data_IF_019427660370
#
_entry.id   IF_019427660370
#
_cell.length_a   1.000
_cell.length_b   1.000
_cell.length_c   1.000
_cell.angle_alpha   90.00
_cell.angle_beta   90.00
_cell.angle_gamma   90.00
#
_symmetry.space_group_name_H-M   'P 1'
#
loop_
_entity.id
_entity.type
_entity.pdbx_description
1 polymer ?
#
# COMPACT_ATOMS: atom_id res chain seq x y z
N UNK A 1 -16.32 -34.16 -14.78
CA UNK A 1 -16.82 -33.48 -13.36
C UNK A 1 -15.16 -32.80 -13.55
N UNK A 2 -15.34 -31.08 -13.51
CA UNK A 2 -14.18 -30.64 -13.86
C UNK A 2 -13.81 -30.26 -12.05
N UNK A 3 -12.49 -30.20 -12.08
CA UNK A 3 -11.89 -30.08 -10.43
C UNK A 3 -11.56 -28.52 -10.31
N UNK A 4 -12.58 -27.70 -9.77
CA UNK A 4 -12.28 -26.26 -9.64
C UNK A 4 -11.50 -26.29 -8.92
N UNK A 5 -9.67 -25.61 -9.49
CA UNK A 5 -8.54 -25.31 -8.85
C UNK A 5 -8.92 -23.82 -8.32
N UNK A 6 -9.50 -23.75 -6.89
CA UNK A 6 -9.79 -22.43 -6.49
C UNK A 6 -8.45 -22.34 -5.67
N UNK A 7 -7.41 -21.40 -6.45
CA UNK A 7 -6.33 -20.95 -5.53
C UNK A 7 -6.57 -19.46 -5.58
N UNK A 8 -6.63 -19.10 -4.21
CA UNK A 8 -7.08 -18.25 -3.55
C UNK A 8 -6.31 -17.64 -2.17
N UNK A 9 -6.32 -16.00 -1.71
CA UNK A 9 -5.15 -14.81 -1.79
C UNK A 9 -5.78 -14.56 -0.31
N UNK A 10 -4.68 -13.94 0.02
CA UNK A 10 -4.21 -13.25 1.38
C UNK A 10 -3.03 -12.53 1.15
N UNK A 11 -3.08 -10.94 0.50
CA UNK A 11 -1.82 -10.03 0.20
C UNK A 11 -1.86 -9.47 2.06
N UNK A 12 -0.73 -10.54 2.96
CA UNK A 12 -0.60 -9.98 4.34
C UNK A 12 0.69 -9.00 4.41
N UNK A 13 0.16 -7.72 4.54
CA UNK A 13 1.23 -6.89 4.70
C UNK A 13 1.51 -6.26 6.58
N UNK A 14 2.62 -7.02 6.25
CA UNK A 14 3.61 -6.13 8.02
C UNK A 14 4.05 -5.42 7.74
N UNK A 15 4.26 -4.33 8.73
CA UNK A 15 5.31 -3.27 8.40
C UNK A 15 5.68 -2.94 10.35
N UNK A 16 7.36 -4.18 9.95
CA UNK A 16 7.68 -3.63 10.94
C UNK A 16 8.70 -1.92 11.26
N UNK A 17 8.04 -0.91 11.54
CA UNK A 17 9.15 -0.40 11.35
C UNK A 17 9.77 0.41 12.83
N UNK A 18 10.79 -0.38 12.65
CA UNK A 18 11.98 0.80 13.45
C UNK A 18 12.19 1.54 13.28
N UNK A 19 11.68 2.96 13.95
CA UNK A 19 11.78 4.02 13.33
C UNK A 19 13.11 4.58 13.17
N UNK A 20 14.27 4.93 12.49
CA UNK A 20 14.92 5.88 12.26
C UNK A 20 14.25 7.14 11.62
N UNK A 21 13.57 8.55 11.61
CA UNK A 21 14.21 9.05 11.56
C UNK A 21 14.82 9.50 10.06
N UNK A 22 14.81 9.53 8.50
CA UNK A 22 15.29 10.18 7.58
C UNK A 22 14.94 11.09 7.36
N UNK A 23 15.74 12.52 7.95
CA UNK A 23 15.68 14.09 7.49
C UNK A 23 16.03 13.89 5.97
N UNK A 24 15.61 15.27 5.65
CA UNK A 24 15.48 15.46 3.94
C UNK A 24 16.48 15.07 3.18
N UNK A 25 16.71 14.28 2.38
CA UNK A 25 17.53 13.54 1.20
C UNK A 25 17.40 14.98 0.33
N UNK A 26 18.37 16.18 0.12
CA UNK A 26 18.65 17.20 -0.72
C UNK A 26 18.70 17.06 -1.80
N UNK A 27 17.84 16.95 -2.99
CA UNK A 27 17.87 16.52 -4.40
C UNK A 27 19.36 17.80 -5.16
N UNK A 28 20.28 17.07 -4.75
CA UNK A 28 21.23 17.88 -5.89
C UNK A 28 20.45 17.97 -7.33
N UNK A 29 21.69 18.88 -8.03
CA UNK A 29 20.76 19.88 -8.94
C UNK A 29 21.22 18.91 -9.94
N UNK A 30 19.99 18.14 -11.03
CA UNK A 30 19.88 17.59 -12.17
C UNK A 30 21.39 18.43 -13.06
N UNK A 31 22.25 18.15 -13.39
CA UNK A 31 23.25 18.50 -14.29
C UNK A 31 22.85 17.53 -15.63
N UNK A 32 21.80 18.15 -16.61
CA UNK A 32 22.20 17.38 -17.82
C UNK A 32 22.65 18.48 -19.04
N UNK A 33 23.91 17.69 -19.70
CA UNK A 33 25.04 18.31 -20.29
C UNK A 33 24.03 18.74 -21.66
N UNK A 34 24.49 19.80 -21.80
CA UNK A 34 24.69 20.83 -23.05
C UNK A 34 24.06 20.22 -24.31
N UNK A 35 23.94 21.64 -25.19
CA UNK A 35 24.71 21.58 -26.38
C UNK A 35 25.22 22.82 -26.51
N UNK A 36 26.55 22.57 -26.99
CA UNK A 36 27.81 24.19 -27.18
C UNK A 36 27.33 24.86 -28.53
N UNK A 37 26.88 25.90 -28.49
CA UNK A 37 27.07 26.96 -29.10
C UNK A 37 28.56 27.82 -28.94
N UNK A 38 29.74 27.81 -29.02
CA UNK A 38 30.86 29.04 -29.24
C UNK A 38 30.68 30.24 -30.17
N UNK A 39 30.17 31.62 -29.83
CA UNK A 39 30.86 32.82 -30.41
C UNK A 39 30.60 33.96 -29.57
N UNK A 40 31.96 34.08 -28.76
CA UNK A 40 32.02 35.55 -28.88
C UNK A 40 32.28 36.54 -30.36
N UNK A 41 31.98 37.64 -30.39
CA UNK A 41 32.90 39.10 -29.17
C UNK A 41 32.26 39.75 -30.01
N UNK A 42 32.33 41.08 -28.87
CA UNK A 42 32.34 42.91 -29.37
C UNK A 42 31.29 43.82 -29.00
N UNK A 43 31.60 43.64 -27.97
CA UNK A 43 32.01 45.77 -27.63
C UNK A 43 31.04 46.28 -28.75
N UNK A 44 29.74 47.22 -27.89
CA UNK A 44 29.79 48.86 -27.52
C UNK A 44 28.78 49.69 -26.90
N UNK A 45 29.35 50.51 -26.08
CA UNK A 45 28.78 51.11 -25.10
C UNK A 45 27.82 52.08 -25.65
N UNK A 46 26.80 52.69 -25.63
CA UNK A 46 26.49 54.38 -24.93
C UNK A 46 24.47 54.32 -24.51
N UNK A 47 25.26 55.03 -23.11
CA UNK A 47 23.84 55.68 -22.39
C UNK A 47 22.48 56.37 -23.42
N UNK A 48 21.58 55.74 -23.66
CA UNK A 48 20.32 57.21 -23.27
C UNK A 48 18.87 56.93 -23.02
N UNK A 49 18.67 57.87 -22.09
CA UNK A 49 17.39 58.36 -21.86
C UNK A 49 16.22 58.44 -22.81
N UNK A 50 14.61 57.67 -22.80
CA UNK A 50 13.54 57.95 -22.85
C UNK A 50 12.82 56.75 -22.62
N UNK A 51 11.70 57.85 -21.81
CA UNK A 51 10.40 57.16 -21.30
C UNK A 51 9.29 57.09 -22.46
N UNK A 52 8.92 56.05 -22.18
CA UNK A 52 7.20 55.87 -22.93
C UNK A 52 6.28 54.74 -22.30
N UNK A 53 5.74 55.16 -22.12
CA UNK A 53 4.45 54.51 -21.91
C UNK A 53 3.50 53.34 -22.21
N UNK A 54 2.59 52.40 -22.05
CA UNK A 54 1.62 51.65 -22.40
C UNK A 54 1.87 50.24 -23.23
N UNK A 55 1.37 49.22 -22.46
CA UNK A 55 -0.10 49.13 -21.64
C UNK A 55 0.10 47.51 -20.84
N UNK A 56 -1.02 47.88 -20.54
CA UNK A 56 -0.86 46.40 -19.10
C UNK A 56 -1.45 45.11 -20.37
N UNK A 57 -0.78 44.35 -20.61
CA UNK A 57 -1.14 43.15 -20.70
C UNK A 57 -1.47 42.14 -19.89
N UNK A 58 -2.78 41.56 -19.58
CA UNK A 58 -3.72 40.90 -18.84
C UNK A 58 -2.45 39.54 -18.85
N UNK A 59 -1.76 39.03 -18.21
CA UNK A 59 -1.31 37.70 -17.20
C UNK A 59 -2.49 36.71 -17.35
N UNK A 60 -2.66 36.31 -18.31
CA UNK A 60 -3.59 35.29 -18.64
C UNK A 60 -2.28 34.15 -17.94
N UNK A 61 -2.57 34.14 -16.34
CA UNK A 61 -1.77 33.28 -15.57
C UNK A 61 -2.25 31.75 -16.23
N UNK A 62 -0.95 31.31 -17.57
CA UNK A 62 -1.83 29.72 -17.42
C UNK A 62 -1.07 28.84 -16.29
N UNK A 63 -2.08 28.53 -15.22
CA UNK A 63 -1.76 27.53 -14.54
C UNK A 63 -0.81 25.85 -15.19
N UNK A 64 0.16 26.23 -15.48
CA UNK A 64 0.91 24.45 -15.64
C UNK A 64 -0.30 24.13 -14.79
N UNK A 65 -1.04 22.61 -15.52
CA UNK A 65 -1.93 21.95 -15.04
C UNK A 65 -0.42 21.21 -14.01
N UNK A 66 -0.21 21.03 -13.02
CA UNK A 66 0.72 20.44 -12.15
C UNK A 66 0.62 19.05 -12.70
N UNK A 67 1.33 18.37 -13.68
CA UNK A 67 1.99 16.81 -13.94
C UNK A 67 2.15 16.36 -12.56
N UNK A 68 1.99 15.78 -11.67
CA UNK A 68 2.33 15.26 -10.83
C UNK A 68 3.24 13.80 -10.96
N UNK A 69 4.18 14.51 -11.57
CA UNK A 69 5.80 13.61 -11.55
C UNK A 69 5.59 13.00 -10.35
N UNK A 70 5.58 11.02 -10.82
CA UNK A 70 5.59 10.10 -9.79
C UNK A 70 7.10 9.81 -9.41
N UNK A 71 7.97 9.88 -8.18
CA UNK A 71 9.32 10.20 -8.08
C UNK A 71 9.27 8.55 -7.59
N UNK A 72 10.34 7.38 -8.09
CA UNK A 72 10.13 6.01 -7.42
C UNK A 72 11.53 6.41 -6.04
N UNK A 73 11.03 5.90 -4.64
CA UNK A 73 11.73 6.41 -3.50
C UNK A 73 11.78 4.96 -3.17
N UNK A 74 13.44 4.72 -3.01
CA UNK A 74 13.92 3.66 -1.73
C UNK A 74 13.71 3.96 -0.37
N UNK A 75 12.95 2.92 -0.06
CA UNK A 75 12.82 3.07 1.45
C UNK A 75 13.92 1.92 2.24
N UNK A 76 14.65 2.11 3.41
CA UNK A 76 15.73 1.45 4.30
C UNK A 76 14.80 0.35 5.41
N UNK A 77 14.66 -0.69 5.15
CA UNK A 77 14.52 -1.61 5.72
C UNK A 77 15.13 -2.89 5.96
N UNK A 78 14.03 -3.56 6.88
CA UNK A 78 14.30 -5.39 6.23
C UNK A 78 12.84 -5.72 6.75
N UNK A 79 12.97 -6.90 5.95
CA UNK A 79 11.14 -7.63 6.24
C UNK A 79 11.57 -8.85 7.47
N UNK A 80 10.34 -8.78 7.85
CA UNK A 80 10.23 -10.18 8.70
C UNK A 80 10.30 -11.62 8.07
N UNK A 81 10.79 -12.60 8.20
CA UNK A 81 10.81 -13.87 7.26
C UNK A 81 9.88 -14.68 8.54
N UNK A 82 8.71 -14.92 8.16
CA UNK A 82 7.72 -15.46 9.05
C UNK A 82 6.69 -16.40 8.61
N UNK A 83 6.70 -16.13 7.12
CA UNK A 83 5.86 -16.54 6.35
C UNK A 83 4.58 -18.20 6.54
N UNK A 84 5.72 -19.13 7.35
CA UNK A 84 5.15 -20.12 7.69
C UNK A 84 4.26 -20.08 8.59
N UNK A 85 4.56 -19.51 9.42
CA UNK A 85 4.16 -19.00 11.14
C UNK A 85 2.85 -18.24 11.23
N UNK A 86 2.83 -17.36 10.38
CA UNK A 86 1.49 -16.50 9.78
C UNK A 86 0.82 -17.35 9.00
N UNK A 87 1.16 -18.21 8.21
CA UNK A 87 -0.34 -19.29 7.28
C UNK A 87 -0.50 -19.94 8.47
N UNK A 88 -0.14 -20.69 9.38
CA UNK A 88 -0.37 -21.42 10.23
C UNK A 88 -1.60 -20.67 11.12
N UNK A 89 -0.97 -19.32 11.89
CA UNK A 89 -1.73 -18.95 12.54
C UNK A 89 -3.38 -18.10 11.93
N UNK A 90 -3.10 -18.05 10.74
CA UNK A 90 -4.37 -17.57 9.98
C UNK A 90 -5.25 -18.51 9.42
N UNK A 91 -4.42 -19.90 9.11
CA UNK A 91 -5.67 -20.87 9.44
C UNK A 91 -6.15 -21.62 10.49
N UNK A 92 -5.52 -21.40 11.54
CA UNK A 92 -6.07 -21.71 12.61
C UNK A 92 -7.35 -20.97 13.36
N UNK A 93 -7.21 -19.14 12.67
CA UNK A 93 -8.12 -18.55 13.56
C UNK A 93 -9.08 -18.79 12.07
N UNK A 94 -9.04 -19.12 11.29
CA UNK A 94 -9.94 -19.06 10.11
C UNK A 94 -10.94 -20.66 10.77
N UNK A 95 -10.38 -21.69 10.50
CA UNK A 95 -10.99 -22.98 11.16
C UNK A 95 -11.43 -22.75 12.41
N UNK A 96 -11.28 -22.44 13.74
CA UNK A 96 -12.15 -22.01 15.17
C UNK A 96 -13.52 -21.00 14.73
N UNK A 97 -12.71 -19.87 13.84
CA UNK A 97 -14.69 -19.41 13.49
C UNK A 97 -15.36 -20.39 12.56
N UNK A 98 -14.59 -21.25 11.61
CA UNK A 98 -16.10 -22.17 10.97
C UNK A 98 -16.01 -23.35 12.15
N UNK A 99 -15.73 -23.85 12.76
CA UNK A 99 -15.72 -24.67 13.97
C UNK A 99 -16.75 -24.16 14.80
N UNK A 100 -16.65 -22.63 15.11
CA UNK A 100 -17.27 -22.35 16.23
C UNK A 100 -18.99 -21.74 15.45
N UNK A 101 -19.06 -21.63 14.16
CA UNK A 101 -20.45 -21.29 13.33
C UNK A 101 -20.64 -19.95 13.55
N UNK A 102 -19.24 -19.30 13.53
CA UNK A 102 -18.96 -17.40 13.48
C UNK A 102 -20.01 -16.96 12.22
N UNK A 103 -20.45 -15.67 12.56
CA UNK A 103 -21.31 -14.95 11.52
C UNK A 103 -20.55 -14.98 10.36
N UNK A 104 -21.04 -15.15 8.67
CA UNK A 104 -19.90 -15.43 7.37
C UNK A 104 -20.17 -13.63 7.08
N UNK A 105 -18.97 -13.29 7.23
CA UNK A 105 -18.96 -11.74 6.86
C UNK A 105 -19.43 -10.95 5.99
N UNK A 106 -20.16 -12.16 4.73
CA UNK A 106 -20.49 -11.57 3.13
C UNK A 106 -21.99 -11.63 3.62
N UNK A 107 -22.66 -12.03 4.66
CA UNK A 107 -24.41 -12.75 4.50
C UNK A 107 -24.75 -12.47 6.22
N UNK A 108 -25.64 -11.36 6.60
CA UNK A 108 -25.67 -11.68 7.91
C UNK A 108 -26.63 -12.59 8.48
N UNK A 109 -27.26 -13.69 7.29
CA UNK A 109 -28.12 -14.08 7.72
C UNK A 109 -27.40 -15.53 7.84
N UNK A 110 -26.11 -16.16 7.39
CA UNK A 110 -25.37 -17.73 7.15
C UNK A 110 -24.12 -17.65 8.24
N UNK A 111 -24.15 -19.05 8.70
CA UNK A 111 -23.04 -19.26 9.69
C UNK A 111 -22.14 -19.98 8.97
N UNK A 112 -20.77 -19.61 9.08
CA UNK A 112 -19.71 -20.29 8.21
C UNK A 112 -19.75 -21.82 9.23
N UNK A 113 -19.60 -22.56 8.04
CA UNK A 113 -19.39 -24.31 8.49
C UNK A 113 -18.75 -25.01 8.14
N UNK A 114 -17.72 -25.95 8.74
CA UNK A 114 -16.81 -27.09 8.15
C UNK A 114 -16.94 -27.59 7.17
N UNK A 115 -18.40 -27.75 6.28
CA UNK A 115 -18.52 -28.16 5.11
C UNK A 115 -18.00 -27.00 4.33
N UNK A 116 -17.34 -26.21 4.33
CA UNK A 116 -17.75 -24.88 3.32
C UNK A 116 -15.74 -24.72 4.10
N UNK A 117 -15.29 -25.49 4.61
CA UNK A 117 -13.62 -24.82 5.07
C UNK A 117 -12.50 -25.06 4.06
N UNK A 118 -12.01 -24.21 3.63
CA UNK A 118 -10.87 -24.62 3.15
C UNK A 118 -9.25 -23.53 3.41
N UNK A 119 -8.46 -24.22 4.11
CA UNK A 119 -7.04 -23.66 4.25
C UNK A 119 -6.57 -22.65 3.08
N UNK A 120 -6.25 -22.02 3.81
CA UNK A 120 -5.29 -20.94 2.87
C UNK A 120 -3.87 -21.08 2.27
N UNK A 121 -3.45 -20.84 2.02
CA UNK A 121 -2.63 -20.90 0.50
C UNK A 121 -1.38 -19.82 0.77
N UNK A 122 -0.38 -19.93 1.02
CA UNK A 122 1.29 -18.74 0.63
C UNK A 122 1.01 -18.91 -0.45
N UNK A 123 1.14 -17.13 -1.29
CA UNK A 123 1.29 -16.99 -2.40
C UNK A 123 2.47 -15.92 -2.43
N UNK A 124 3.52 -16.27 -3.32
CA UNK A 124 4.37 -15.31 -3.62
C UNK A 124 4.49 -14.26 -4.43
N UNK A 125 3.35 -13.89 -5.00
CA UNK A 125 2.97 -13.04 -5.53
C UNK A 125 2.06 -11.87 -4.57
N UNK A 126 1.24 -12.57 -4.12
CA UNK A 126 0.78 -11.62 -3.11
C UNK A 126 2.00 -11.02 -1.63
N UNK A 127 2.72 -11.78 -1.38
CA UNK A 127 3.73 -11.26 -0.30
C UNK A 127 4.54 -10.07 -1.33
N UNK A 128 4.64 -10.47 -2.41
CA UNK A 128 5.17 -9.05 -3.65
C UNK A 128 4.38 -7.84 -3.61
N UNK A 129 3.04 -8.15 -3.52
CA UNK A 129 2.75 -6.84 -3.33
C UNK A 129 2.14 -5.92 -1.81
N UNK A 130 2.19 -7.50 -0.77
CA UNK A 130 2.67 -6.96 0.87
C UNK A 130 3.80 -6.42 0.90
N UNK A 131 5.21 -6.48 0.27
CA UNK A 131 6.04 -5.80 0.61
C UNK A 131 6.19 -4.69 -0.15
N UNK A 132 5.63 -4.29 -1.21
CA UNK A 132 5.20 -3.20 -1.26
C UNK A 132 4.76 -2.51 -0.77
N UNK A 133 3.20 -2.63 -0.84
CA UNK A 133 2.38 -1.96 0.62
C UNK A 133 2.82 -1.53 1.87
N UNK A 134 3.83 -2.71 2.07
CA UNK A 134 4.69 -2.15 3.80
C UNK A 134 5.33 -1.15 3.61
N UNK A 135 6.21 -0.97 2.64
CA UNK A 135 7.29 0.07 2.35
C UNK A 135 6.07 1.37 1.99
N UNK A 136 5.12 1.09 1.35
CA UNK A 136 4.35 2.39 1.14
C UNK A 136 3.25 3.00 2.58
N UNK A 137 3.04 2.32 3.29
CA UNK A 137 2.22 1.97 4.72
C UNK A 137 3.10 2.96 5.92
N UNK A 138 4.15 2.68 5.35
CA UNK A 138 5.29 2.96 6.57
C UNK A 138 5.38 4.65 6.54
N UNK A 139 5.03 4.90 5.18
CA UNK A 139 5.04 6.84 4.45
C UNK A 139 3.48 7.14 4.76
N UNK A 140 2.35 6.64 4.33
CA UNK A 140 1.38 6.95 4.74
C UNK A 140 0.35 5.69 5.18
N UNK A 141 0.18 5.97 6.31
CA UNK A 141 -0.69 4.97 7.22
C UNK A 141 -2.47 4.66 6.90
N UNK A 142 -2.39 4.56 5.46
CA UNK A 142 -3.24 4.45 4.70
C UNK A 142 -3.68 2.96 3.96
N UNK A 143 -5.07 2.52 3.27
CA UNK A 143 -5.08 1.60 2.23
C UNK A 143 -4.64 2.15 1.25
N UNK A 144 -4.68 3.33 0.89
CA UNK A 144 -4.80 4.37 -0.16
C UNK A 144 -3.02 4.58 -0.75
N UNK A 145 -2.56 4.02 -1.62
CA UNK A 145 -1.02 4.02 -1.78
C UNK A 145 -0.67 5.61 -1.92
N UNK A 146 0.60 5.95 -1.29
CA UNK A 146 1.24 7.59 -1.74
C UNK A 146 0.81 7.97 -3.10
N UNK A 147 0.64 7.24 -4.11
CA UNK A 147 0.35 8.00 -5.70
C UNK A 147 -0.97 7.47 -5.98
N UNK A 148 -1.81 8.08 -4.60
CA UNK A 148 -3.29 7.78 -4.63
C UNK A 148 -3.89 6.44 -5.78
N UNK A 149 -3.72 5.79 -5.31
CA UNK A 149 -4.19 4.63 -6.32
C UNK A 149 -4.75 3.37 -5.16
N UNK A 150 -5.33 2.25 -5.39
CA UNK A 150 -5.65 1.37 -4.03
C UNK A 150 -4.32 0.41 -4.54
N UNK A 151 -4.59 -0.65 -3.69
CA UNK A 151 -3.71 -1.64 -3.53
C UNK A 151 -3.59 -2.73 -4.80
N UNK A 152 -5.13 -3.11 -5.27
CA UNK A 152 -5.54 -3.60 -6.62
C UNK A 152 -4.93 -3.10 -7.77
N UNK A 153 -4.10 -1.57 -7.41
CA UNK A 153 -3.69 -1.01 -9.09
C UNK A 153 -1.95 -2.23 -9.20
N UNK A 154 -1.70 -2.79 -8.14
CA UNK A 154 -0.22 -3.27 -8.12
C UNK A 154 -0.56 -4.41 -8.57
N UNK A 155 0.21 -4.82 -9.52
CA UNK A 155 0.16 -6.65 -10.57
C UNK A 155 1.62 -7.20 -10.12
N UNK A 156 1.60 -8.19 -9.46
CA UNK A 156 2.81 -8.63 -9.19
C UNK A 156 3.05 -9.65 -10.77
N UNK A 157 4.69 -9.98 -10.69
CA UNK A 157 5.10 -10.76 -11.63
C UNK A 157 4.35 -12.15 -12.31
N UNK A 158 3.95 -13.15 -11.40
CA UNK A 158 2.66 -14.18 -11.98
C UNK A 158 1.52 -13.29 -12.33
N UNK A 159 0.96 -12.42 -12.44
CA UNK A 159 -0.07 -11.90 -12.87
C UNK A 159 -1.75 -11.79 -11.67
N UNK A 160 -1.32 -11.84 -10.37
CA UNK A 160 -2.10 -11.79 -9.78
C UNK A 160 -2.21 -10.36 -9.04
N UNK A 161 -3.56 -9.46 -8.78
CA UNK A 161 -3.45 -8.50 -7.18
C UNK A 161 -4.13 -8.54 -6.60
N UNK A 162 -4.24 -7.93 -5.32
CA UNK A 162 -4.93 -8.09 -4.44
C UNK A 162 -6.23 -8.03 -4.27
N UNK A 163 -7.05 -8.22 -3.53
CA UNK A 163 -8.56 -8.02 -3.56
C UNK A 163 -8.99 -7.82 -2.03
N UNK A 164 -8.22 -7.73 -0.91
CA UNK A 164 -8.12 -7.45 0.43
C UNK A 164 -6.54 -6.97 1.26
N UNK A 165 -6.86 -6.09 1.64
CA UNK A 165 -5.44 -5.66 2.84
C UNK A 165 -6.21 -5.24 3.90
N UNK A 166 -5.08 -6.52 4.91
CA UNK A 166 -4.72 -6.02 6.44
C UNK A 166 -3.75 -5.15 7.28
N UNK A 167 -3.80 -4.40 7.43
CA UNK A 167 -2.42 -3.77 7.96
C UNK A 167 -2.31 -2.99 9.37
N UNK A 168 -1.19 -3.12 9.55
CA UNK A 168 -1.21 -3.16 11.24
C UNK A 168 0.27 -2.44 11.65
N UNK A 169 0.20 -1.31 12.36
CA UNK A 169 1.28 -0.41 12.66
C UNK A 169 1.35 -0.92 14.19
N UNK A 170 2.27 -1.09 14.92
CA UNK A 170 3.33 -1.99 16.06
C UNK A 170 4.09 -1.97 16.51
N UNK A 171 4.93 -1.93 17.20
CA UNK A 171 6.21 -2.22 17.68
C UNK A 171 6.56 -2.86 18.20
N UNK A 172 5.96 -4.27 17.59
CA UNK A 172 6.36 -6.09 18.09
C UNK A 172 7.25 -5.79 16.34
N UNK A 173 8.53 -6.50 16.72
CA UNK A 173 9.16 -7.35 15.72
C UNK A 173 8.96 -8.78 15.52
N UNK A 174 7.78 -8.61 15.45
CA UNK A 174 7.10 -9.90 15.43
C UNK A 174 5.51 -9.83 14.26
N UNK A 175 5.74 -10.69 13.57
CA UNK A 175 4.38 -10.70 12.42
C UNK A 175 3.34 -11.13 13.06
N UNK A 176 3.38 -12.49 13.82
CA UNK A 176 2.30 -13.22 14.84
C UNK A 176 1.60 -11.98 15.77
N UNK A 177 2.14 -11.13 16.00
CA UNK A 177 2.09 -10.02 16.57
C UNK A 177 0.82 -8.90 16.38
N UNK A 178 0.80 -8.91 14.49
CA UNK A 178 0.18 -8.09 14.31
C UNK A 178 -1.31 -9.50 13.63
N UNK A 179 -1.00 -10.33 13.68
CA UNK A 179 -2.05 -11.28 13.03
C UNK A 179 -3.39 -11.14 14.68
N UNK A 180 -2.27 -11.41 15.81
CA UNK A 180 -3.12 -11.52 16.75
C UNK A 180 -3.81 -10.40 17.11
N UNK A 181 -4.04 -9.15 16.42
CA UNK A 181 -4.00 -8.08 16.92
C UNK A 181 -5.55 -8.30 15.68
N UNK A 182 -5.30 -8.32 14.68
CA UNK A 182 -6.43 -8.39 13.62
C UNK A 182 -7.47 -9.22 14.62
N UNK A 183 -6.96 -10.69 14.91
CA UNK A 183 -8.07 -11.00 15.42
C UNK A 183 -8.69 -10.70 16.93
N UNK A 184 -8.30 -9.66 17.39
CA UNK A 184 -8.45 -9.36 18.70
C UNK A 184 -10.05 -8.62 18.67
N UNK A 185 -10.51 -8.30 16.89
CA UNK A 185 -11.86 -8.08 16.53
C UNK A 185 -12.63 -8.97 16.46
N UNK A 186 -12.48 -10.09 17.18
CA UNK A 186 -13.17 -11.44 17.26
C UNK A 186 -14.58 -11.06 18.00
N UNK A 187 -13.96 -10.47 19.34
CA UNK A 187 -15.12 -10.26 19.96
C UNK A 187 -16.13 -9.29 19.99
N UNK A 188 -15.65 -8.19 19.04
CA UNK A 188 -16.35 -7.61 18.82
C UNK A 188 -17.54 -7.97 17.04
N UNK A 189 -17.09 -8.51 16.78
CA UNK A 189 -17.81 -9.09 15.32
C UNK A 189 -18.73 -9.73 16.21
N UNK A 190 -18.88 -11.13 16.99
CA UNK A 190 -19.65 -12.47 17.72
C UNK A 190 -20.37 -11.85 18.36
N UNK A 191 -19.36 -10.92 19.09
CA UNK A 191 -20.85 -9.77 19.76
C UNK A 191 -21.37 -8.76 18.82
N UNK A 192 -21.05 -8.41 18.02
CA UNK A 192 -21.66 -7.10 17.23
C UNK A 192 -21.85 -6.03 17.69
N UNK A 193 -20.57 -5.50 18.15
CA UNK A 193 -21.05 -4.11 19.03
C UNK A 193 -20.84 -2.96 18.38
N UNK A 194 -20.98 -3.42 17.41
CA UNK A 194 -20.65 -1.99 16.78
C UNK A 194 -19.03 -1.63 16.44
N UNK A 195 -18.21 -1.80 16.84
CA UNK A 195 -16.78 -1.86 16.57
C UNK A 195 -16.15 -2.05 15.56
N UNK A 196 -15.23 -1.56 15.27
CA UNK A 196 -14.06 -2.13 13.66
C UNK A 196 -13.73 -3.30 13.87
N UNK A 197 -14.41 -4.13 12.78
CA UNK A 197 -13.90 -5.73 13.03
C UNK A 197 -13.71 -6.32 11.67
N UNK A 198 -13.31 -4.95 10.55
CA UNK A 198 -13.11 -5.74 9.12
C UNK A 198 -11.52 -6.62 9.25
N UNK A 199 -10.60 -6.24 10.08
CA UNK A 199 -9.61 -7.51 9.72
C UNK A 199 -9.89 -8.87 10.60
N UNK A 200 -10.73 -8.78 11.13
CA UNK A 200 -10.88 -9.77 11.56
C UNK A 200 -12.12 -10.89 10.49
N UNK A 201 -12.62 -10.24 10.24
CA UNK A 201 -14.25 -10.76 8.97
C UNK A 201 -12.80 -10.76 7.76
N UNK A 202 -11.94 -10.09 7.37
CA UNK A 202 -10.91 -10.50 6.21
C UNK A 202 -10.25 -12.01 6.73
N UNK A 203 -10.11 -12.37 7.65
CA UNK A 203 -9.21 -13.33 7.81
C UNK A 203 -10.79 -14.74 7.95
N UNK A 204 -11.40 -14.29 8.00
CA UNK A 204 -12.44 -15.86 8.04
C UNK A 204 -13.33 -15.90 6.77
N UNK A 205 -13.18 -14.85 5.88
CA UNK A 205 -13.88 -14.57 4.36
C UNK A 205 -14.17 -15.31 3.56
N UNK A 206 -15.08 -16.48 3.46
CA UNK A 206 -14.74 -17.78 2.50
C UNK A 206 -14.12 -17.65 1.14
N UNK A 207 -14.26 -16.53 0.49
CA UNK A 207 -13.78 -16.03 -0.20
C UNK A 207 -12.32 -15.50 -0.72
N UNK A 208 -11.69 -15.81 0.22
CA UNK A 208 -10.15 -15.66 0.30
C UNK A 208 -9.61 -17.21 0.65
#
# INVERSE_FOLDING_TARGET
MKKKLISVLLGITLVVSNCSYVGAVDIGDSAVEVPDFSDEVQEDELFSDGSEEVPETEDETVHPAATTEKVKVGIKGSYLAASQAVLDRINQIRREAYEEGVQDPRDPSKKLTMADYVPLKWSSDLEYIARIRSAEASVRREHIRPCNMWPESIWAPGGTTSYAENLAWNRANDMLYGINQWYGEKNDWVNQTGRVTGHYESLITPEY
#
